data_IF_454463197113
#
_entry.id   IF_454463197113
#
_cell.length_a   1.000
_cell.length_b   1.000
_cell.length_c   1.000
_cell.angle_alpha   90.00
_cell.angle_beta   90.00
_cell.angle_gamma   90.00
#
_symmetry.space_group_name_H-M   'P 1'
#
loop_
_entity.id
_entity.type
_entity.pdbx_description
1 polymer ?
#
# COMPACT_ATOMS: atom_id res chain seq x y z
N UNK A 1 12.37 -2.49 -6.82
CA UNK A 1 11.20 -3.26 -7.08
C UNK A 1 10.67 -3.00 -8.43
N UNK A 2 9.76 -3.64 -9.32
CA UNK A 2 8.81 -3.51 -10.17
C UNK A 2 7.63 -2.86 -10.06
N UNK A 3 6.90 -2.50 -10.14
CA UNK A 3 5.37 -1.62 -9.84
C UNK A 3 4.24 -2.82 -9.94
N UNK A 4 4.43 -3.59 -10.92
CA UNK A 4 4.00 -4.75 -10.64
C UNK A 4 4.24 -5.87 -9.31
N UNK A 5 5.33 -5.88 -9.15
CA UNK A 5 5.56 -6.37 -7.92
C UNK A 5 5.17 -6.17 -6.64
N UNK A 6 5.29 -4.71 -6.95
CA UNK A 6 5.02 -3.88 -5.31
C UNK A 6 2.80 -3.94 -5.47
N UNK A 7 2.47 -3.99 -6.31
CA UNK A 7 0.73 -3.93 -6.57
C UNK A 7 0.78 -5.20 -5.88
N UNK A 8 1.57 -6.41 -6.41
CA UNK A 8 0.81 -8.18 -6.27
C UNK A 8 0.71 -8.04 -4.98
N UNK A 9 2.23 -7.63 -3.78
CA UNK A 9 2.26 -7.50 -2.52
C UNK A 9 0.79 -6.86 -1.89
N UNK A 10 0.76 -5.80 -2.19
CA UNK A 10 -0.35 -4.77 -1.63
C UNK A 10 -2.23 -5.65 -1.54
N UNK A 11 -2.00 -6.19 -3.29
CA UNK A 11 -3.14 -6.79 -3.32
C UNK A 11 -3.32 -8.23 -2.62
N UNK A 12 -2.25 -9.36 -2.46
CA UNK A 12 -1.97 -10.53 -1.29
C UNK A 12 -1.84 -9.81 -0.38
N UNK A 13 -1.67 -9.21 0.09
CA UNK A 13 -1.85 -8.54 1.52
C UNK A 13 -3.14 -8.02 2.40
N UNK A 14 -3.52 -7.74 1.34
CA UNK A 14 -5.37 -7.23 1.29
C UNK A 14 -6.32 -8.23 1.67
N UNK A 15 -5.70 -8.78 0.81
CA UNK A 15 -6.61 -10.75 0.84
C UNK A 15 -6.42 -11.19 1.97
N UNK A 16 -5.22 -11.21 2.66
CA UNK A 16 -4.87 -11.84 3.82
C UNK A 16 -5.85 -10.92 4.96
N UNK A 17 -5.20 -9.07 4.70
CA UNK A 17 -6.32 -8.28 5.50
C UNK A 17 -7.72 -9.08 5.78
N UNK A 18 -8.31 -8.98 4.72
CA UNK A 18 -9.54 -9.66 4.53
C UNK A 18 -10.02 -10.95 5.48
N UNK A 19 -9.27 -11.78 5.02
CA UNK A 19 -9.76 -13.22 5.63
C UNK A 19 -9.60 -12.85 7.37
N UNK A 20 -8.44 -12.21 7.26
CA UNK A 20 -8.09 -11.54 9.33
C UNK A 20 -9.06 -10.84 9.75
N UNK A 21 -9.73 -9.89 8.69
CA UNK A 21 -10.83 -9.09 9.65
C UNK A 21 -11.95 -10.09 9.64
N UNK A 22 -12.34 -11.11 8.25
CA UNK A 22 -13.84 -12.19 8.82
C UNK A 22 -13.47 -12.89 9.92
N UNK A 23 -12.27 -13.30 9.86
CA UNK A 23 -12.10 -14.35 11.21
C UNK A 23 -12.05 -13.95 12.67
N UNK A 24 -11.21 -12.64 13.22
CA UNK A 24 -11.11 -12.07 14.20
C UNK A 24 -11.37 -10.74 14.07
N UNK A 25 -12.23 -9.98 13.23
CA UNK A 25 -12.75 -8.93 13.25
C UNK A 25 -11.82 -7.79 13.32
N UNK A 26 -12.01 -6.33 12.94
CA UNK A 26 -11.15 -5.31 12.61
C UNK A 26 -10.72 -4.67 13.92
N UNK A 27 -11.08 -4.83 14.54
CA UNK A 27 -10.33 -4.22 16.51
C UNK A 27 -9.49 -5.37 16.60
N UNK A 28 -9.14 -6.28 15.85
CA UNK A 28 -8.03 -7.48 16.69
C UNK A 28 -6.70 -7.20 16.13
N UNK A 29 -5.78 -7.52 17.37
CA UNK A 29 -4.30 -6.20 17.06
C UNK A 29 -3.80 -6.82 16.08
N UNK A 30 -4.17 -8.24 15.58
CA UNK A 30 -3.72 -8.48 14.10
C UNK A 30 -4.59 -7.91 12.87
N UNK A 31 -5.63 -7.83 12.50
CA UNK A 31 -6.19 -6.90 11.96
C UNK A 31 -5.56 -5.49 11.58
N UNK A 32 -5.00 -5.02 12.51
CA UNK A 32 -4.68 -3.61 12.87
C UNK A 32 -3.29 -3.28 12.33
N UNK A 33 -2.43 -4.29 12.76
CA UNK A 33 -1.32 -4.84 12.29
C UNK A 33 -0.98 -5.15 11.00
N UNK A 34 -1.99 -5.79 10.57
CA UNK A 34 -1.93 -6.00 8.86
C UNK A 34 -2.10 -4.80 7.84
N UNK A 35 -3.13 -3.89 8.44
CA UNK A 35 -3.65 -2.92 7.85
C UNK A 35 -2.66 -1.87 8.16
N UNK A 36 -1.78 -1.87 8.86
CA UNK A 36 -0.76 -1.01 9.30
C UNK A 36 0.42 -1.04 8.16
N UNK A 37 0.81 -2.57 8.22
CA UNK A 37 1.31 -3.12 6.81
C UNK A 37 1.22 -2.72 5.80
N UNK A 38 -0.18 -2.74 5.50
CA UNK A 38 -0.69 -2.39 4.16
C UNK A 38 -1.23 -1.37 3.61
N UNK A 39 -0.64 -0.01 4.26
CA UNK A 39 -1.20 1.13 4.71
C UNK A 39 0.68 1.67 4.07
N UNK A 40 1.52 0.84 4.78
CA UNK A 40 2.58 1.24 4.85
C UNK A 40 3.47 1.07 3.16
N UNK A 41 2.93 -0.35 2.62
CA UNK A 41 2.64 -0.69 1.40
C UNK A 41 2.34 0.43 -0.07
N UNK A 42 1.54 0.47 0.40
CA UNK A 42 0.02 1.37 -0.32
C UNK A 42 1.59 3.30 -0.25
N UNK A 43 1.75 3.73 0.76
CA UNK A 43 2.93 4.48 1.27
C UNK A 43 4.09 4.61 0.09
N UNK A 44 4.31 3.53 0.03
CA UNK A 44 5.53 3.05 -0.59
C UNK A 44 5.16 3.52 -2.02
N UNK A 45 4.50 2.75 -2.80
CA UNK A 45 3.52 2.82 -3.97
C UNK A 45 3.55 3.92 -4.15
N UNK A 46 3.12 4.70 -3.72
CA UNK A 46 2.54 6.03 -3.66
C UNK A 46 3.81 7.19 -3.71
N UNK A 47 4.59 6.99 -2.89
CA UNK A 47 5.77 8.15 -2.82
C UNK A 47 6.89 7.23 -3.84
N UNK A 48 7.16 6.31 -4.44
CA UNK A 48 7.57 5.86 -5.70
C UNK A 48 6.87 5.69 -7.26
N UNK A 49 5.76 6.04 -7.57
CA UNK A 49 5.48 6.19 -8.47
C UNK A 49 4.15 6.87 -8.70
N UNK A 50 3.55 7.39 -7.70
CA UNK A 50 2.31 8.70 -7.79
C UNK A 50 3.31 10.05 -7.58
N UNK A 51 4.31 10.02 -6.17
CA UNK A 51 5.11 11.13 -6.19
C UNK A 51 6.06 11.88 -6.91
N UNK A 52 6.25 10.93 -8.04
CA UNK A 52 7.39 11.07 -8.86
C UNK A 52 6.86 11.89 -10.49
N UNK A 53 5.23 11.75 -10.16
CA UNK A 53 4.93 12.35 -11.11
C UNK A 53 3.64 13.41 -10.80
N UNK A 54 4.43 13.96 -9.58
CA UNK A 54 3.87 15.54 -9.25
C UNK A 54 5.01 16.24 -9.16
N UNK A 55 6.40 15.86 -9.02
CA UNK A 55 7.39 16.16 -9.25
C UNK A 55 8.04 16.47 -10.89
N UNK A 56 7.83 15.88 -11.45
CA UNK A 56 7.88 15.90 -13.16
C UNK A 56 6.88 16.80 -13.65
N UNK A 57 5.74 17.40 -13.14
CA UNK A 57 5.26 18.28 -13.98
C UNK A 57 5.60 19.84 -13.03
N UNK A 58 6.32 19.95 -12.08
CA UNK A 58 6.74 21.20 -11.51
C UNK A 58 8.11 21.34 -12.29
N UNK A 59 9.00 20.47 -13.00
CA UNK A 59 10.26 20.96 -13.68
C UNK A 59 9.96 21.38 -14.73
N UNK A 60 8.90 21.44 -15.23
CA UNK A 60 8.62 21.31 -16.92
C UNK A 60 7.95 22.69 -17.01
N UNK A 61 7.97 23.64 -15.81
CA UNK A 61 7.96 25.38 -15.78
C UNK A 61 8.53 26.05 -15.64
N UNK A 62 9.82 26.60 -16.15
CA UNK A 62 10.96 28.00 -15.81
C UNK A 62 11.72 27.40 -17.25
#
# INVERSE_FOLDING_TARGET
MSREKLLKQIENKRNELIGIVANNGLNSPIAIQYSQELDSLLNDYNRLYIKKSSIEKSLVTK
#
